data_IF_930810533122
#
_entry.id   IF_930810533122
#
_cell.length_a   1.000
_cell.length_b   1.000
_cell.length_c   1.000
_cell.angle_alpha   90.00
_cell.angle_beta   90.00
_cell.angle_gamma   90.00
#
_symmetry.space_group_name_H-M   'P 1'
#
loop_
_entity.id
_entity.type
_entity.pdbx_description
1 polymer ?
#
# COMPACT_ATOMS: atom_id res chain seq x y z
N UNK A 1 -11.82 18.56 -9.51
CA UNK A 1 -13.05 17.84 -8.94
C UNK A 1 -14.16 17.57 -10.02
N UNK A 2 -14.45 16.31 -10.39
CA UNK A 2 -15.39 16.15 -11.78
C UNK A 2 -16.35 15.07 -10.91
N UNK A 3 -16.88 15.89 -9.75
CA UNK A 3 -18.40 15.11 -8.96
C UNK A 3 -19.29 15.73 -8.59
N UNK A 4 -20.32 15.85 -9.89
CA UNK A 4 -21.88 17.05 -9.33
C UNK A 4 -21.94 17.13 -8.00
N UNK A 5 -22.68 18.89 -8.07
CA UNK A 5 -23.69 19.45 -6.80
C UNK A 5 -23.88 18.46 -5.61
N UNK A 6 -24.04 17.53 -5.84
CA UNK A 6 -25.05 16.58 -5.32
C UNK A 6 -24.14 15.80 -3.55
N UNK A 7 -23.01 15.83 -3.65
CA UNK A 7 -21.66 15.08 -3.00
C UNK A 7 -20.80 16.39 -2.38
N UNK A 8 -20.93 15.96 -0.70
CA UNK A 8 -19.93 16.77 -0.19
C UNK A 8 -18.32 16.05 0.36
N UNK A 9 -17.34 16.55 0.22
CA UNK A 9 -16.36 16.02 0.79
C UNK A 9 -15.82 16.24 2.00
N UNK A 10 -16.01 15.15 3.16
CA UNK A 10 -16.00 15.14 4.51
C UNK A 10 -14.41 14.67 4.77
N UNK A 11 -13.54 13.81 3.94
CA UNK A 11 -12.08 13.62 4.25
C UNK A 11 -11.51 13.27 3.47
N UNK A 12 -9.95 13.56 2.67
CA UNK A 12 -9.28 13.18 2.09
C UNK A 12 -8.14 12.40 2.74
N UNK A 13 -7.80 11.02 3.36
CA UNK A 13 -7.01 10.77 3.69
C UNK A 13 -5.85 10.07 2.57
N UNK A 14 -4.68 10.87 2.12
CA UNK A 14 -3.28 10.95 1.16
C UNK A 14 -2.31 10.04 2.17
N UNK A 15 -2.00 8.81 1.38
CA UNK A 15 -0.80 8.32 1.56
C UNK A 15 0.06 8.15 0.22
N UNK A 16 1.60 8.94 0.66
CA UNK A 16 2.41 8.63 -0.54
C UNK A 16 3.73 8.21 -0.60
N UNK A 17 4.39 7.74 -1.26
CA UNK A 17 5.88 7.53 -1.39
C UNK A 17 6.74 8.86 -1.77
N UNK A 18 7.65 8.94 -1.08
CA UNK A 18 8.56 10.22 -1.18
C UNK A 18 9.27 9.87 -2.78
N UNK A 19 9.40 11.27 -3.37
CA UNK A 19 9.89 11.65 -4.60
C UNK A 19 11.46 10.78 -4.97
N UNK A 20 11.45 10.94 -5.91
CA UNK A 20 13.16 10.41 -6.89
C UNK A 20 14.09 10.88 -5.53
N UNK A 21 14.81 9.94 -5.43
CA UNK A 21 16.47 10.06 -4.04
C UNK A 21 17.49 9.52 -5.09
N UNK A 22 18.55 9.87 -4.12
CA UNK A 22 19.80 8.94 -4.15
C UNK A 22 19.80 7.88 -3.67
N UNK A 23 20.44 6.77 -4.12
CA UNK A 23 20.33 5.37 -3.96
C UNK A 23 20.93 5.25 -2.30
N UNK A 24 19.95 4.13 -1.64
CA UNK A 24 20.25 4.25 0.00
C UNK A 24 21.47 3.50 0.19
N UNK A 25 22.36 2.95 -0.80
CA UNK A 25 23.56 2.16 -0.27
C UNK A 25 23.95 2.20 -1.72
N UNK A 26 25.36 1.85 -1.93
CA UNK A 26 26.22 1.19 -2.77
C UNK A 26 26.58 -0.32 -2.89
N UNK A 27 26.44 -1.03 -4.21
CA UNK A 27 27.09 -2.30 -3.47
C UNK A 27 29.22 -2.08 -3.83
N UNK A 28 29.66 -3.14 -3.30
CA UNK A 28 31.22 -3.06 -3.31
C UNK A 28 31.68 -2.38 -4.82
N UNK A 29 31.49 -3.38 -5.50
CA UNK A 29 32.11 -2.93 -6.38
C UNK A 29 31.53 -1.76 -7.79
N UNK A 30 30.10 -0.66 -7.17
CA UNK A 30 30.01 -0.22 -7.84
C UNK A 30 30.82 1.45 -7.82
N UNK A 31 30.94 1.67 -9.29
CA UNK A 31 31.76 2.96 -9.56
C UNK A 31 31.48 4.49 -8.77
N UNK A 32 29.82 4.37 -8.05
CA UNK A 32 29.34 5.75 -7.84
C UNK A 32 29.06 5.57 -6.18
N UNK A 33 30.24 5.78 -5.79
CA UNK A 33 30.19 5.80 -4.27
C UNK A 33 29.30 7.13 -3.40
N UNK A 34 29.62 7.74 -2.43
CA UNK A 34 28.30 8.39 -1.94
C UNK A 34 28.95 9.71 -2.18
N UNK A 35 29.91 10.09 -2.52
CA UNK A 35 30.81 11.07 -2.82
C UNK A 35 30.24 11.61 -4.80
N UNK A 36 29.71 10.43 -5.01
CA UNK A 36 29.08 11.08 -6.55
C UNK A 36 27.65 11.34 -6.52
N UNK A 37 27.14 11.26 -5.87
CA UNK A 37 25.73 12.01 -5.11
C UNK A 37 25.90 13.72 -4.70
N UNK A 38 25.32 14.29 -4.44
CA UNK A 38 25.85 15.90 -3.91
C UNK A 38 25.18 15.98 -2.46
N UNK A 39 23.97 15.65 -2.51
CA UNK A 39 23.92 15.05 -0.93
C UNK A 39 24.40 14.10 -0.37
N UNK A 40 24.72 12.85 -0.23
CA UNK A 40 24.88 11.89 0.27
C UNK A 40 23.71 10.51 -0.22
N UNK A 41 23.80 9.92 -0.03
CA UNK A 41 22.74 8.23 0.16
C UNK A 41 21.28 8.81 0.70
N UNK A 42 20.36 8.42 0.38
CA UNK A 42 19.18 8.47 0.79
C UNK A 42 18.05 9.56 0.68
N UNK A 43 19.18 10.27 -0.38
CA UNK A 43 18.52 11.88 0.07
C UNK A 43 17.89 12.35 -1.01
N UNK A 44 16.75 13.12 -0.86
CA UNK A 44 15.51 13.63 -2.10
C UNK A 44 16.56 14.76 -3.17
N UNK A 45 16.37 14.28 -4.38
CA UNK A 45 16.89 15.12 -5.35
C UNK A 45 16.09 16.45 -5.86
N UNK A 46 16.47 17.46 -6.59
CA UNK A 46 15.52 17.98 -7.25
C UNK A 46 14.92 17.47 -8.09
N UNK A 47 14.54 16.82 -8.69
CA UNK A 47 13.53 16.04 -9.59
C UNK A 47 12.82 15.32 -8.73
N UNK A 48 12.74 14.50 -7.00
CA UNK A 48 11.80 14.61 -6.10
C UNK A 48 10.93 15.20 -5.76
N UNK A 49 11.84 16.76 -5.69
CA UNK A 49 11.39 17.84 -4.93
C UNK A 49 10.43 18.69 -6.07
N UNK A 50 10.50 18.53 -7.20
CA UNK A 50 9.97 18.87 -8.31
C UNK A 50 8.63 17.76 -8.39
N UNK A 51 8.75 16.12 -7.92
CA UNK A 51 7.63 15.32 -8.12
C UNK A 51 6.69 15.67 -7.05
N UNK A 52 6.97 16.27 -6.28
CA UNK A 52 6.34 16.35 -5.03
C UNK A 52 5.69 17.85 -5.25
N UNK A 53 6.10 18.86 -5.55
CA UNK A 53 5.59 20.07 -6.08
C UNK A 53 4.08 19.46 -7.51
N UNK A 54 4.88 18.84 -8.01
CA UNK A 54 3.48 18.60 -9.17
C UNK A 54 2.28 17.75 -8.24
N UNK A 55 2.91 16.82 -7.52
CA UNK A 55 1.50 16.31 -6.79
C UNK A 55 0.80 17.46 -5.97
N UNK A 56 1.37 17.75 -5.63
CA UNK A 56 0.75 19.28 -4.78
C UNK A 56 -0.24 20.31 -5.94
N UNK A 57 0.38 20.36 -6.87
CA UNK A 57 -0.52 21.34 -8.01
C UNK A 57 -1.62 20.18 -8.07
N UNK A 58 -1.06 18.96 -8.43
CA UNK A 58 -2.59 18.36 -9.47
C UNK A 58 -3.67 17.97 -8.07
N UNK A 59 -3.44 18.00 -6.41
CA UNK A 59 -4.47 17.77 -5.86
C UNK A 59 -4.79 18.86 -4.94
N UNK A 60 -4.12 19.95 -5.53
CA UNK A 60 -5.07 21.43 -4.94
C UNK A 60 -4.51 22.21 -6.30
N UNK A 61 -5.07 22.78 -7.64
CA UNK A 61 -5.05 24.13 -8.43
C UNK A 61 -5.00 25.43 -7.41
N UNK A 62 -4.15 26.13 -6.75
CA UNK A 62 -4.05 27.11 -6.30
C UNK A 62 -3.08 27.84 -6.89
N UNK A 63 -3.21 28.89 -8.28
CA UNK A 63 -2.43 29.40 -8.31
C UNK A 63 -1.71 30.39 -7.54
N UNK A 64 -0.28 31.19 -7.53
CA UNK A 64 0.09 31.88 -6.76
C UNK A 64 -0.01 31.68 -5.32
N UNK A 65 0.29 30.62 -4.67
CA UNK A 65 0.30 30.00 -3.55
C UNK A 65 1.63 30.24 -2.89
N UNK A 66 2.04 31.79 -2.07
CA UNK A 66 3.40 31.61 -1.91
C UNK A 66 3.77 31.03 -0.43
N UNK A 67 4.81 30.60 -0.40
CA UNK A 67 5.63 29.68 0.74
C UNK A 67 4.97 29.98 1.78
N UNK A 68 4.27 29.08 3.13
CA UNK A 68 3.91 29.36 4.02
C UNK A 68 4.71 28.50 5.31
N UNK A 69 4.88 28.96 6.42
CA UNK A 69 5.57 27.35 7.22
C UNK A 69 4.06 26.35 7.35
N UNK A 70 4.08 25.40 7.13
CA UNK A 70 3.26 24.58 7.54
C UNK A 70 3.69 23.42 8.15
N UNK A 71 3.74 23.00 9.63
CA UNK A 71 3.41 21.81 10.21
C UNK A 71 3.74 20.51 9.86
N UNK A 72 4.82 19.88 9.45
CA UNK A 72 5.44 18.13 9.31
C UNK A 72 5.14 17.70 10.41
N UNK A 73 4.75 16.81 11.08
CA UNK A 73 4.77 15.89 12.20
C UNK A 73 5.33 15.04 12.12
N UNK A 74 6.08 14.35 12.72
CA UNK A 74 6.89 13.05 13.03
C UNK A 74 7.17 12.55 13.88
N UNK A 75 7.28 11.08 13.83
CA UNK A 75 7.69 10.76 15.08
C UNK A 75 9.41 9.82 15.54
N UNK A 76 10.11 9.75 16.24
CA UNK A 76 11.80 8.94 16.34
C UNK A 76 11.44 7.44 15.47
N UNK A 77 12.23 7.06 14.43
CA UNK A 77 12.21 5.80 13.77
C UNK A 77 11.79 4.50 14.97
N UNK A 78 12.75 4.72 15.82
CA UNK A 78 12.69 3.44 17.14
C UNK A 78 10.93 3.59 17.19
N UNK A 79 10.29 4.26 17.51
CA UNK A 79 8.80 4.62 17.79
C UNK A 79 7.60 4.58 16.64
N UNK A 80 8.40 5.06 15.35
CA UNK A 80 7.50 4.43 14.57
C UNK A 80 7.07 3.46 14.14
N UNK A 81 5.48 2.89 14.25
CA UNK A 81 4.67 1.64 13.81
C UNK A 81 3.64 2.01 12.98
N UNK A 82 3.31 3.21 12.06
CA UNK A 82 2.43 3.42 11.42
C UNK A 82 2.79 3.72 10.19
N UNK A 83 3.93 3.87 9.65
CA UNK A 83 4.07 4.81 8.30
C UNK A 83 5.58 3.77 7.54
N UNK A 84 6.12 3.04 8.38
CA UNK A 84 7.33 2.49 8.08
C UNK A 84 7.27 1.39 8.04
N UNK A 85 7.11 0.70 7.33
CA UNK A 85 6.45 -1.20 7.28
C UNK A 85 7.90 -1.59 6.22
N UNK A 86 8.03 -2.61 6.54
CA UNK A 86 7.73 -3.77 7.52
C UNK A 86 8.12 -3.96 8.86
N UNK A 87 7.35 -3.66 9.99
CA UNK A 87 7.41 -4.01 11.12
C UNK A 87 8.35 -5.09 11.44
N UNK A 88 9.61 -4.65 11.77
CA UNK A 88 10.79 -5.80 12.00
C UNK A 88 10.68 -6.16 13.79
N UNK A 89 10.06 -5.69 14.24
CA UNK A 89 10.22 -6.29 15.74
C UNK A 89 8.87 -7.34 16.31
N UNK A 90 8.42 -7.08 15.45
CA UNK A 90 6.78 -8.26 15.34
C UNK A 90 6.98 -9.62 14.96
N UNK A 91 7.16 -10.86 16.50
CA UNK A 91 7.66 -12.12 16.20
C UNK A 91 6.91 -13.22 15.29
N UNK A 92 5.74 -12.82 15.20
CA UNK A 92 4.69 -13.40 14.63
C UNK A 92 5.03 -12.90 12.79
N UNK A 93 5.19 -11.68 12.22
CA UNK A 93 5.76 -11.45 11.44
C UNK A 93 6.64 -12.06 10.76
N UNK A 94 8.16 -12.26 11.61
CA UNK A 94 9.00 -12.96 11.59
C UNK A 94 8.84 -14.68 11.27
N UNK A 95 8.40 -14.96 12.02
CA UNK A 95 7.52 -16.78 11.40
C UNK A 95 6.88 -16.81 10.26
N UNK A 96 5.88 -15.49 9.86
CA UNK A 96 5.13 -15.75 8.76
C UNK A 96 5.70 -15.84 8.13
N UNK A 97 7.37 -14.90 7.64
CA UNK A 97 8.02 -14.46 6.44
C UNK A 97 8.76 -15.88 6.47
N UNK A 98 9.48 -16.28 7.55
CA UNK A 98 10.09 -18.01 7.25
C UNK A 98 9.09 -18.75 6.73
N UNK A 99 7.67 -19.05 6.98
CA UNK A 99 6.80 -19.88 6.21
C UNK A 99 6.61 -19.61 4.76
N UNK A 100 6.79 -18.33 4.58
CA UNK A 100 6.63 -17.77 3.49
C UNK A 100 7.76 -18.37 2.22
N UNK A 101 8.87 -18.21 2.62
CA UNK A 101 10.03 -18.80 2.54
C UNK A 101 10.56 -20.25 2.38
N UNK A 102 9.41 -21.03 3.00
CA UNK A 102 8.92 -22.57 2.73
C UNK A 102 8.32 -22.79 1.61
N UNK A 103 7.37 -21.37 0.93
CA UNK A 103 6.58 -21.75 -0.14
C UNK A 103 7.32 -22.52 -1.74
N UNK A 104 6.47 -23.06 -2.58
CA UNK A 104 6.57 -23.53 -3.56
C UNK A 104 6.66 -22.40 -4.36
N UNK A 105 6.01 -21.69 -4.11
CA UNK A 105 5.69 -19.89 -5.37
C UNK A 105 7.54 -19.18 -4.42
N UNK A 106 8.01 -19.37 -3.50
CA UNK A 106 9.21 -18.91 -3.31
C UNK A 106 10.46 -19.38 -3.62
N UNK A 107 9.81 -20.83 -3.32
CA UNK A 107 11.24 -22.09 -3.81
C UNK A 107 11.69 -21.99 -4.87
N UNK A 108 10.27 -21.72 -5.71
CA UNK A 108 10.57 -21.92 -7.73
C UNK A 108 10.92 -20.79 -7.87
N UNK A 109 11.20 -19.25 -7.53
CA UNK A 109 11.61 -18.19 -8.06
C UNK A 109 13.25 -18.22 -7.56
N UNK A 110 13.20 -18.54 -6.20
CA UNK A 110 14.99 -18.37 -5.88
C UNK A 110 15.37 -20.14 -6.43
N UNK A 111 14.56 -20.79 -7.24
CA UNK A 111 15.86 -22.22 -7.72
C UNK A 111 15.83 -21.40 -9.53
N UNK A 112 14.87 -21.06 -9.85
CA UNK A 112 14.81 -20.20 -11.49
C UNK A 112 16.07 -19.02 -11.79
N UNK A 113 15.83 -18.53 -10.45
CA UNK A 113 16.80 -17.21 -10.42
C UNK A 113 18.39 -17.29 -10.29
N UNK A 114 18.75 -18.75 -10.00
CA UNK A 114 20.23 -19.08 -9.21
C UNK A 114 21.19 -18.78 -9.66
N UNK A 115 20.87 -18.95 -11.00
CA UNK A 115 22.22 -18.67 -11.59
C UNK A 115 22.36 -17.06 -12.00
N UNK A 116 21.61 -16.47 -12.05
CA UNK A 116 21.42 -15.30 -11.62
C UNK A 116 21.68 -14.29 -10.79
N UNK A 117 21.89 -15.19 -9.14
CA UNK A 117 21.99 -14.58 -8.25
C UNK A 117 23.51 -14.78 -7.70
N UNK A 118 23.98 -15.94 -8.80
CA UNK A 118 25.31 -16.43 -8.35
C UNK A 118 26.17 -14.98 -9.52
N UNK A 119 25.63 -14.69 -10.65
CA UNK A 119 26.36 -13.49 -11.44
C UNK A 119 26.19 -12.30 -10.90
N UNK A 120 24.95 -11.79 -10.25
CA UNK A 120 24.90 -10.59 -9.35
C UNK A 120 26.24 -11.14 -7.94
N UNK A 121 26.45 -11.86 -7.28
CA UNK A 121 27.37 -12.00 -6.45
C UNK A 121 28.88 -11.85 -6.96
N UNK A 122 29.14 -12.71 -8.23
CA UNK A 122 30.41 -12.17 -8.93
C UNK A 122 31.09 -10.38 -9.12
N UNK A 123 29.65 -9.96 -9.60
CA UNK A 123 29.55 -8.95 -10.21
C UNK A 123 29.38 -7.69 -9.19
N UNK A 124 28.85 -8.17 -8.18
CA UNK A 124 28.94 -7.05 -6.91
C UNK A 124 29.91 -7.06 -5.92
N UNK A 125 30.15 -8.23 -5.85
CA UNK A 125 31.23 -8.36 -4.43
C UNK A 125 30.16 -8.91 -3.66
N UNK A 126 28.91 -8.61 -3.27
CA UNK A 126 28.17 -8.92 -2.38
C UNK A 126 28.36 -10.49 -1.76
N UNK A 127 28.41 -10.31 0.19
CA UNK A 127 28.70 -11.65 0.38
C UNK A 127 27.36 -12.20 0.25
N UNK A 128 26.18 -11.53 0.52
CA UNK A 128 25.03 -12.55 0.22
C UNK A 128 24.26 -12.01 -0.27
N UNK A 129 24.13 -12.68 -1.65
CA UNK A 129 23.05 -12.36 -2.44
C UNK A 129 21.29 -13.33 -2.38
N UNK A 130 20.65 -13.10 -2.55
CA UNK A 130 19.10 -14.00 -2.54
C UNK A 130 18.18 -13.08 -3.13
N UNK A 131 17.03 -13.37 -3.08
CA UNK A 131 15.47 -12.81 -3.67
C UNK A 131 15.65 -11.62 -2.68
N UNK A 132 15.36 -12.27 -1.35
CA UNK A 132 15.28 -11.18 -0.33
C UNK A 132 16.39 -9.80 -0.08
N UNK A 133 18.05 -10.00 -0.78
CA UNK A 133 18.70 -8.62 -0.93
C UNK A 133 19.40 -8.37 -2.11
N UNK A 134 18.27 -8.67 -3.24
CA UNK A 134 18.59 -8.40 -4.56
C UNK A 134 18.45 -6.99 -5.13
N UNK A 135 16.82 -6.03 -4.05
CA UNK A 135 16.50 -5.52 -3.94
C UNK A 135 17.81 -4.01 -3.98
N UNK A 136 18.63 -4.57 -3.35
CA UNK A 136 19.28 -3.46 -2.50
C UNK A 136 19.99 -2.87 -3.84
N UNK A 137 20.65 -3.70 -5.15
CA UNK A 137 21.39 -4.24 -6.06
C UNK A 137 20.30 -2.93 -7.21
N UNK A 138 19.11 -3.76 -7.20
CA UNK A 138 18.04 -2.83 -7.86
C UNK A 138 18.62 -1.56 -7.82
N UNK A 139 18.16 -1.12 -6.68
CA UNK A 139 18.13 0.46 -5.94
C UNK A 139 18.87 1.40 -6.14
N UNK A 140 20.20 0.50 -6.16
CA UNK A 140 21.63 1.45 -6.25
C UNK A 140 21.49 2.05 -8.46
N UNK A 141 20.90 0.32 -9.07
CA UNK A 141 21.36 0.72 -10.82
C UNK A 141 20.09 1.13 -11.25
N UNK A 142 18.82 1.22 -10.21
CA UNK A 142 17.56 1.98 -10.90
C UNK A 142 18.06 3.45 -10.74
N UNK A 143 18.53 3.85 -9.09
CA UNK A 143 18.51 4.97 -9.04
C UNK A 143 19.51 6.05 -10.09
N UNK A 144 20.74 5.23 -10.44
CA UNK A 144 22.23 6.09 -10.86
C UNK A 144 21.28 5.94 -12.67
N UNK A 145 20.38 5.40 -12.94
CA UNK A 145 19.77 5.29 -14.30
C UNK A 145 18.80 6.20 -14.59
N UNK A 146 18.20 6.55 -12.90
CA UNK A 146 17.11 7.81 -13.14
C UNK A 146 17.66 9.08 -13.34
N UNK A 147 19.49 8.92 -13.32
CA UNK A 147 20.08 10.18 -13.55
C UNK A 147 21.23 10.09 -14.59
N UNK A 148 21.17 9.35 -15.85
CA UNK A 148 21.83 9.04 -16.19
C UNK A 148 23.37 9.07 -16.21
N UNK A 149 23.40 8.44 -15.28
CA UNK A 149 24.89 7.53 -14.63
C UNK A 149 25.15 6.39 -15.64
N UNK A 150 26.50 6.67 -16.60
CA UNK A 150 26.70 5.53 -17.30
C UNK A 150 26.91 3.73 -16.21
N UNK A 151 25.88 3.09 -16.59
CA UNK A 151 25.58 2.04 -16.03
C UNK A 151 27.34 0.84 -16.57
N UNK A 152 27.72 -0.11 -15.37
CA UNK A 152 28.85 -0.94 -15.65
C UNK A 152 28.47 -2.00 -17.02
N UNK A 153 29.17 -2.42 -17.87
CA UNK A 153 29.26 -3.51 -19.07
C UNK A 153 28.48 -4.34 -18.65
N UNK A 154 27.69 -5.29 -17.53
CA UNK A 154 27.45 -6.11 -17.37
C UNK A 154 26.00 -6.25 -16.85
N UNK A 155 25.42 -4.62 -17.04
CA UNK A 155 23.93 -4.35 -16.82
C UNK A 155 23.45 -3.92 -18.00
N UNK A 156 22.97 -4.91 -18.51
CA UNK A 156 22.11 -4.68 -19.72
C UNK A 156 20.58 -4.39 -19.23
N UNK A 157 20.03 -4.51 -20.97
CA UNK A 157 17.96 -4.40 -20.23
C UNK A 157 17.30 -5.46 -19.57
N UNK A 158 18.02 -7.07 -19.90
CA UNK A 158 17.61 -7.98 -19.64
C UNK A 158 17.98 -8.36 -18.16
N UNK A 159 19.33 -7.59 -17.79
CA UNK A 159 19.45 -7.76 -16.06
C UNK A 159 18.67 -6.53 -14.84
N UNK A 160 18.43 -5.25 -15.89
CA UNK A 160 17.13 -4.71 -14.93
C UNK A 160 15.91 -5.13 -15.09
N UNK A 161 15.91 -5.57 -16.23
CA UNK A 161 13.83 -6.62 -16.48
C UNK A 161 14.47 -7.40 -15.28
N UNK A 162 14.91 -8.33 -15.07
CA UNK A 162 15.09 -9.81 -13.98
C UNK A 162 15.19 -8.76 -12.87
N UNK A 163 16.21 -7.63 -12.38
CA UNK A 163 16.09 -7.19 -10.94
C UNK A 163 14.69 -6.65 -10.87
N UNK A 164 13.94 -5.89 -11.97
CA UNK A 164 12.82 -4.83 -11.54
C UNK A 164 11.77 -6.10 -10.97
N UNK A 165 11.91 -7.39 -12.06
CA UNK A 165 10.85 -8.17 -11.84
C UNK A 165 11.10 -8.77 -10.27
N UNK A 166 12.56 -8.90 -9.67
CA UNK A 166 12.92 -9.47 -8.14
C UNK A 166 12.46 -8.60 -7.14
N UNK A 167 12.46 -7.24 -7.48
CA UNK A 167 12.28 -6.02 -7.02
C UNK A 167 10.87 -6.53 -6.38
N UNK A 168 10.16 -6.32 -7.56
CA UNK A 168 8.17 -6.56 -7.21
C UNK A 168 7.93 -7.59 -6.60
N UNK A 169 8.54 -8.86 -7.30
CA UNK A 169 8.06 -10.24 -5.96
C UNK A 169 8.70 -9.86 -4.34
N UNK A 170 9.69 -9.28 -4.26
CA UNK A 170 10.30 -8.41 -2.72
C UNK A 170 9.05 -8.02 -2.28
N UNK A 171 8.40 -7.24 -2.64
CA UNK A 171 7.40 -6.44 -2.05
C UNK A 171 5.89 -7.33 -2.10
N UNK A 172 6.04 -8.08 -3.03
CA UNK A 172 4.30 -9.04 -3.09
C UNK A 172 4.42 -10.36 -1.89
N UNK A 173 6.07 -10.77 -1.67
CA UNK A 173 6.11 -12.06 -0.62
C UNK A 173 6.72 -11.34 0.51
N UNK A 174 6.60 -9.58 1.31
CA UNK A 174 6.75 -8.93 1.73
C UNK A 174 5.28 -8.93 2.60
N UNK A 175 4.15 -8.75 1.89
CA UNK A 175 2.83 -8.44 2.23
C UNK A 175 2.05 -9.54 1.89
N UNK A 176 2.37 -10.26 1.41
CA UNK A 176 1.03 -11.26 0.59
C UNK A 176 1.84 -12.54 0.21
N UNK A 177 1.63 -13.27 -0.46
CA UNK A 177 2.19 -14.41 -1.02
C UNK A 177 1.52 -15.53 0.02
N UNK A 178 2.03 -15.71 0.90
CA UNK A 178 1.67 -16.66 2.02
C UNK A 178 1.30 -15.85 3.40
N UNK A 179 -0.13 -16.10 3.68
CA UNK A 179 -1.00 -15.71 4.83
C UNK A 179 -1.45 -13.98 4.50
N UNK A 180 -1.27 -13.76 3.75
CA UNK A 180 -1.62 -12.00 3.21
C UNK A 180 -2.68 -11.50 4.28
N UNK A 181 -3.64 -12.35 4.63
CA UNK A 181 -4.75 -11.45 5.76
C UNK A 181 -4.13 -11.49 6.69
N UNK A 182 -3.25 -12.21 7.46
CA UNK A 182 -2.38 -11.81 8.98
C UNK A 182 -1.52 -11.70 8.90
N UNK A 183 -0.12 -11.65 7.31
CA UNK A 183 0.18 -10.22 7.20
C UNK A 183 0.01 -8.96 7.41
N UNK A 184 -1.13 -8.36 6.68
CA UNK A 184 -1.76 -7.25 6.40
C UNK A 184 -2.07 -7.31 7.76
N UNK A 185 -2.74 -8.00 8.43
CA UNK A 185 -2.89 -7.86 10.19
C UNK A 185 -2.11 -6.58 11.16
N UNK A 186 -0.77 -7.51 10.76
CA UNK A 186 0.11 -7.22 11.57
C UNK A 186 1.08 -5.83 10.62
N UNK A 187 1.01 -5.73 9.72
CA UNK A 187 1.98 -4.78 9.03
C UNK A 187 0.80 -3.31 8.28
N UNK A 188 0.31 -3.17 7.06
CA UNK A 188 -0.56 -2.34 6.57
C UNK A 188 -1.98 -2.30 6.90
N UNK A 189 -2.22 -2.98 7.35
CA UNK A 189 -3.73 -3.41 8.60
C UNK A 189 -3.65 -1.94 9.76
N UNK A 190 -2.47 -1.71 10.18
CA UNK A 190 -2.49 -0.72 11.12
C UNK A 190 -2.80 0.64 10.53
N UNK A 191 -2.36 0.99 9.82
CA UNK A 191 -2.62 1.88 8.67
C UNK A 191 -3.70 2.57 8.44
N UNK A 192 -4.44 1.04 7.75
CA UNK A 192 -5.79 0.81 7.56
C UNK A 192 -6.94 1.48 8.31
N UNK A 193 -6.50 0.57 9.50
CA UNK A 193 -7.03 0.78 10.94
C UNK A 193 -7.34 2.95 11.59
N UNK A 194 -6.33 3.23 11.35
CA UNK A 194 -5.85 4.05 11.82
C UNK A 194 -6.82 5.00 10.92
N UNK A 195 -6.94 4.72 9.68
CA UNK A 195 -7.22 5.68 8.56
C UNK A 195 -9.13 5.42 8.62
N UNK A 196 -9.23 4.17 9.08
CA UNK A 196 -10.92 3.90 8.91
C UNK A 196 -10.94 4.71 10.27
N UNK A 197 -10.60 4.87 11.34
CA UNK A 197 -10.69 5.26 12.55
C UNK A 197 -11.30 6.58 12.62
N UNK A 198 -10.74 7.57 11.73
CA UNK A 198 -10.37 8.53 11.61
C UNK A 198 -11.28 8.96 10.68
N UNK A 199 -11.67 8.29 9.46
CA UNK A 199 -13.07 8.65 8.60
C UNK A 199 -13.89 8.44 9.65
N UNK A 200 -14.34 7.25 10.28
CA UNK A 200 -15.74 7.00 11.10
C UNK A 200 -15.87 8.28 11.60
N UNK A 201 -14.69 9.03 12.81
CA UNK A 201 -15.20 10.17 13.25
C UNK A 201 -15.47 11.36 12.44
N UNK A 202 -14.90 11.42 11.34
CA UNK A 202 -15.48 12.36 10.46
C UNK A 202 -17.01 12.37 9.60
N UNK A 203 -17.22 11.14 9.78
CA UNK A 203 -18.49 10.79 8.88
C UNK A 203 -19.51 11.03 10.09
N UNK A 204 -19.30 11.06 11.44
CA UNK A 204 -20.82 12.18 12.43
C UNK A 204 -20.10 13.49 12.27
N UNK A 205 -21.66 14.51 12.24
CA UNK A 205 -21.82 15.50 12.50
C UNK A 205 -20.97 16.05 13.44
N UNK A 206 -19.75 17.17 13.43
CA UNK A 206 -19.53 17.34 14.53
C UNK A 206 -19.21 18.90 14.19
N UNK A 207 -19.69 19.90 14.74
CA UNK A 207 -19.22 21.25 14.23
C UNK A 207 -17.80 22.03 14.53
N UNK A 208 -17.20 21.40 15.13
CA UNK A 208 -16.00 21.26 15.98
C UNK A 208 -14.54 20.74 15.34
N UNK A 209 -15.66 19.58 14.28
CA UNK A 209 -14.58 18.63 13.09
C UNK A 209 -13.85 19.29 11.86
N UNK A 210 -12.62 19.55 11.95
CA UNK A 210 -12.14 20.43 11.15
C UNK A 210 -11.24 19.89 9.78
N UNK A 211 -10.95 18.31 10.39
CA UNK A 211 -9.78 17.84 9.38
C UNK A 211 -10.14 17.22 8.34
N UNK A 212 -9.81 17.92 7.32
CA UNK A 212 -11.08 17.80 6.23
C UNK A 212 -9.63 17.23 5.00
N UNK A 213 -8.14 16.52 5.30
CA UNK A 213 -7.48 16.49 4.55
C UNK A 213 -6.12 15.80 5.48
N UNK A 214 -5.86 14.60 5.17
CA UNK A 214 -4.62 14.01 5.97
C UNK A 214 -3.32 13.52 4.52
N UNK A 215 -2.15 13.92 5.36
CA UNK A 215 -1.30 14.06 4.28
C UNK A 215 -0.08 13.16 5.13
N UNK A 216 -0.25 11.39 4.60
CA UNK A 216 0.74 10.77 5.06
C UNK A 216 1.85 10.55 4.19
N UNK A 217 3.08 10.91 4.32
CA UNK A 217 4.74 11.02 3.82
C UNK A 217 5.06 9.63 4.03
N UNK A 218 5.35 8.69 3.38
CA UNK A 218 5.83 7.31 3.71
C UNK A 218 6.79 6.52 2.67
N UNK A 219 6.98 5.13 2.69
CA UNK A 219 7.80 4.90 1.51
C UNK A 219 6.59 3.59 0.30
N UNK A 220 7.67 3.07 -0.54
CA UNK A 220 6.57 2.41 -1.57
C UNK A 220 6.15 1.02 -0.38
N UNK A 221 6.94 0.79 -0.06
CA UNK A 221 6.65 -0.62 1.23
C UNK A 221 5.67 -0.20 2.06
N UNK A 222 5.12 0.83 2.27
CA UNK A 222 4.26 1.77 3.57
C UNK A 222 2.33 1.77 2.31
N UNK A 223 3.08 1.84 1.08
CA UNK A 223 1.89 2.33 -0.18
C UNK A 223 1.57 0.85 -0.34
N UNK A 224 2.43 -0.32 -0.66
CA UNK A 224 2.45 -1.59 -1.43
C UNK A 224 1.61 -2.57 0.31
N UNK A 225 2.06 -2.19 1.58
CA UNK A 225 1.32 -2.86 2.72
C UNK A 225 0.21 -2.09 2.72
N UNK A 226 -0.48 -0.75 2.66
CA UNK A 226 -1.72 -0.39 2.63
C UNK A 226 -2.68 -1.15 1.59
N UNK A 227 -1.81 -1.17 0.40
CA UNK A 227 -2.78 -1.76 -0.85
C UNK A 227 -2.57 -3.60 -0.87
N UNK A 228 -1.98 -3.81 0.01
CA UNK A 228 -2.74 -5.45 0.00
C UNK A 228 -3.46 -5.85 1.04
N UNK A 229 -3.53 -4.56 2.15
CA UNK A 229 -4.10 -4.91 3.26
C UNK A 229 -6.18 -4.53 2.79
N UNK A 230 -5.81 -3.67 1.69
CA UNK A 230 -7.24 -3.21 1.10
C UNK A 230 -7.31 -4.32 -0.15
N UNK A 231 -6.41 -5.33 -0.54
CA UNK A 231 -6.63 -6.63 -1.50
C UNK A 231 -6.73 -5.92 -3.04
N UNK A 232 -5.86 -4.59 -2.83
CA UNK A 232 -5.74 -3.83 -4.27
C UNK A 232 -4.20 -3.58 -5.05
N UNK A 233 -3.08 -4.12 -4.42
CA UNK A 233 -1.90 -4.18 -4.80
C UNK A 233 -1.74 -4.65 -6.21
N UNK A 234 -1.05 -4.12 -6.83
CA UNK A 234 -1.06 -4.61 -8.02
C UNK A 234 0.28 -5.74 -8.51
N UNK A 235 0.66 -5.38 -7.25
CA UNK A 235 2.33 -6.36 -7.66
C UNK A 235 3.61 -5.72 -7.72
N UNK A 236 3.80 -4.73 -8.27
CA UNK A 236 4.80 -3.95 -8.70
C UNK A 236 5.20 -2.67 -7.78
N UNK A 237 6.58 -2.52 -7.73
CA UNK A 237 6.60 -1.56 -7.00
C UNK A 237 6.08 -0.20 -7.39
N UNK A 238 5.24 0.43 -5.89
CA UNK A 238 5.15 1.83 -5.98
C UNK A 238 5.59 2.83 -6.64
N UNK A 239 5.71 3.96 -8.24
CA UNK A 239 6.85 4.74 -8.40
C UNK A 239 6.86 5.92 -7.41
N UNK A 240 7.75 6.36 -7.77
CA UNK A 240 8.34 7.62 -6.79
C UNK A 240 6.77 8.82 -7.20
N UNK A 241 7.02 9.16 -5.96
CA UNK A 241 5.85 10.42 -5.86
C UNK A 241 4.19 10.12 -5.63
N UNK A 242 4.01 8.72 -6.11
CA UNK A 242 2.51 8.08 -5.87
C UNK A 242 1.92 7.45 -5.03
N UNK A 243 0.70 8.05 -4.80
CA UNK A 243 0.22 9.08 -4.38
C UNK A 243 -1.68 8.24 -3.97
N UNK A 244 -1.73 7.28 -3.06
CA UNK A 244 -3.13 6.08 -2.47
C UNK A 244 -4.12 7.15 -2.05
N UNK A 245 -5.11 7.46 -2.45
CA UNK A 245 -6.37 8.81 -2.44
C UNK A 245 -7.40 8.09 -1.95
N UNK A 246 -7.81 8.61 -0.34
CA UNK A 246 -8.84 7.55 -0.20
C UNK A 246 -9.59 9.00 0.18
N UNK A 247 -11.00 8.84 -0.37
CA UNK A 247 -12.26 10.14 -0.01
C UNK A 247 -13.20 9.58 0.82
N UNK A 248 -13.68 10.72 1.32
CA UNK A 248 -15.05 10.41 2.29
C UNK A 248 -15.94 11.16 1.69
N UNK A 249 -17.34 11.18 1.14
CA UNK A 249 -18.14 11.90 0.95
C UNK A 249 -19.55 11.71 1.49
N UNK A 250 -20.46 12.42 1.78
CA UNK A 250 -21.61 12.62 2.13
C UNK A 250 -22.42 12.83 1.22
N UNK A 251 -23.55 12.31 0.88
CA UNK A 251 -24.57 12.51 -0.31
C UNK A 251 -25.94 12.38 0.85
N UNK A 252 -26.98 12.34 0.01
CA UNK A 252 -28.37 12.60 0.45
C UNK A 252 -28.82 11.40 0.91
N UNK A 253 -28.63 10.56 0.57
CA UNK A 253 -28.79 9.33 1.12
C UNK A 253 -27.90 8.70 1.97
N UNK A 254 -26.83 8.97 1.99
CA UNK A 254 -25.51 8.20 3.23
C UNK A 254 -24.26 8.86 2.89
N UNK A 255 -23.20 8.16 3.04
CA UNK A 255 -22.00 8.34 3.05
C UNK A 255 -21.54 7.48 1.85
N UNK A 256 -20.56 7.97 0.95
CA UNK A 256 -19.34 6.97 -0.14
C UNK A 256 -18.24 7.46 0.20
N UNK A 257 -17.79 6.08 -0.55
CA UNK A 257 -16.25 6.29 -0.14
C UNK A 257 -15.75 6.16 -1.30
N UNK A 258 -14.64 6.99 -1.98
CA UNK A 258 -13.73 6.55 -3.20
C UNK A 258 -12.58 6.40 -2.71
N UNK A 259 -12.00 5.27 -3.38
CA UNK A 259 -10.35 4.78 -2.88
C UNK A 259 -10.17 5.10 -4.41
N UNK A 260 -8.70 6.01 -4.71
CA UNK A 260 -8.18 6.11 -5.74
C UNK A 260 -7.15 6.27 -6.05
N UNK A 261 -5.99 6.45 -7.13
CA UNK A 261 -4.60 6.57 -6.56
C UNK A 261 -4.08 6.74 -8.43
N UNK A 262 -2.56 7.47 -8.52
CA UNK A 262 -2.25 7.48 -9.77
C UNK A 262 -0.68 6.60 -9.62
N UNK A 263 -0.82 5.30 -10.45
CA UNK A 263 -0.28 4.75 -9.83
C UNK A 263 0.69 4.43 -11.58
N UNK A 264 1.26 5.28 -12.34
CA UNK A 264 1.59 5.81 -13.36
C UNK A 264 2.53 7.33 -13.69
N UNK A 265 3.36 7.70 -13.70
CA UNK A 265 4.15 8.70 -13.93
C UNK A 265 3.24 9.48 -15.34
N UNK A 266 2.51 9.02 -15.87
CA UNK A 266 1.57 9.52 -16.92
C UNK A 266 0.07 9.14 -16.77
N UNK A 267 -0.59 9.85 -16.31
CA UNK A 267 -2.18 9.98 -16.37
C UNK A 267 -2.98 8.48 -16.68
N UNK A 268 -3.36 8.43 -15.38
CA UNK A 268 -4.41 7.19 -15.56
C UNK A 268 -5.32 6.98 -14.26
N UNK A 269 -6.68 7.64 -13.97
CA UNK A 269 -7.11 7.40 -12.74
C UNK A 269 -8.02 6.22 -13.01
N UNK A 270 -7.89 4.92 -11.90
CA UNK A 270 -8.28 3.93 -11.53
C UNK A 270 -9.72 4.42 -10.49
N UNK A 271 -10.68 4.72 -11.01
CA UNK A 271 -11.33 4.86 -9.84
C UNK A 271 -12.15 3.35 -9.84
N UNK A 272 -12.01 3.36 -7.82
CA UNK A 272 -12.92 2.04 -7.59
C UNK A 272 -13.73 2.40 -7.10
N UNK A 273 -15.23 2.67 -7.30
CA UNK A 273 -16.22 3.18 -6.48
C UNK A 273 -16.98 1.49 -5.86
N UNK A 274 -16.90 1.77 -4.40
CA UNK A 274 -17.26 0.83 -3.39
C UNK A 274 -18.05 1.59 -2.45
N UNK A 275 -19.57 1.57 -2.84
CA UNK A 275 -20.31 1.25 -1.84
C UNK A 275 -22.01 1.26 -2.34
N UNK A 276 -22.59 0.35 -1.49
CA UNK A 276 -24.31 0.21 -1.00
C UNK A 276 -24.11 -0.56 0.73
N UNK A 277 -24.35 0.29 1.46
CA UNK A 277 -25.33 -0.40 2.34
C UNK A 277 -26.84 -0.18 2.54
N UNK A 278 -27.28 -1.41 2.24
CA UNK A 278 -28.27 -1.69 2.49
C UNK A 278 -29.71 -0.60 2.03
N UNK A 279 -30.63 -0.96 0.86
CA UNK A 279 -31.47 -0.46 0.56
C UNK A 279 -32.20 -0.65 -1.07
N UNK A 280 -32.95 -1.23 -1.37
CA UNK A 280 -33.05 -1.77 -2.60
C UNK A 280 -33.12 -0.87 -3.94
N UNK A 281 -32.11 -0.76 -4.72
CA UNK A 281 -32.78 -0.31 -6.17
C UNK A 281 -31.31 -1.95 -7.08
N UNK A 282 -32.15 -2.20 -7.35
CA UNK A 282 -31.45 -3.17 -8.67
C UNK A 282 -30.62 -2.13 -9.99
N UNK A 283 -30.05 -2.50 -10.58
CA UNK A 283 -29.37 -2.69 -11.60
C UNK A 283 -27.77 -3.60 -11.80
N UNK A 284 -27.74 -3.70 -12.86
CA UNK A 284 -26.22 -4.53 -12.85
C UNK A 284 -25.39 -3.75 -13.19
N UNK A 285 -24.27 -4.21 -12.68
CA UNK A 285 -22.74 -4.51 -12.84
C UNK A 285 -22.06 -5.18 -11.94
N UNK A 286 -21.16 -5.82 -12.15
CA UNK A 286 -20.22 -6.70 -10.89
C UNK A 286 -19.50 -5.67 -9.76
N UNK A 287 -19.54 -6.07 -8.70
CA UNK A 287 -19.08 -5.38 -7.37
C UNK A 287 -17.83 -6.40 -7.28
N UNK A 288 -16.69 -5.54 -6.72
CA UNK A 288 -15.81 -6.09 -6.26
C UNK A 288 -15.88 -6.36 -4.15
N UNK A 289 -15.88 -6.78 -3.72
CA UNK A 289 -16.03 -6.18 -2.13
C UNK A 289 -14.64 -6.39 -1.49
N UNK A 290 -14.87 -5.10 -1.15
CA UNK A 290 -13.20 -4.73 0.27
C UNK A 290 -13.68 -5.20 1.49
N UNK A 291 -13.96 -6.46 1.91
CA UNK A 291 -14.68 -6.33 3.34
C UNK A 291 -13.48 -5.97 4.36
N UNK A 292 -13.50 -5.41 4.83
CA UNK A 292 -12.32 -4.50 6.12
C UNK A 292 -12.25 -6.24 7.31
N UNK A 293 -11.82 -6.98 6.59
CA UNK A 293 -11.58 -8.52 7.51
C UNK A 293 -10.16 -8.10 8.10
N UNK A 294 -9.72 -7.20 7.87
CA UNK A 294 -8.23 -6.85 8.43
C UNK A 294 -7.97 -6.00 9.69
N UNK A 295 -9.06 -5.99 10.28
CA UNK A 295 -8.58 -5.27 11.49
C UNK A 295 -9.52 -5.78 12.93
N UNK A 296 -8.97 -6.70 13.56
CA UNK A 296 -9.46 -6.81 14.62
C UNK A 296 -9.06 -6.24 15.66
N UNK A 297 -10.40 -6.37 16.54
CA UNK A 297 -9.94 -4.86 18.04
C UNK A 297 -8.92 -5.99 19.00
N UNK A 298 -7.80 -6.61 18.58
CA UNK A 298 -7.16 -7.42 19.36
C UNK A 298 -5.89 -7.57 19.01
N UNK A 299 -4.81 -6.55 18.65
CA UNK A 299 -4.11 -6.72 17.95
C UNK A 299 -2.64 -6.62 18.90
N UNK A 300 -2.95 -5.75 19.93
CA UNK A 300 -1.90 -5.44 20.97
C UNK A 300 -1.31 -6.64 21.57
N UNK A 301 -2.10 -8.04 21.88
CA UNK A 301 -1.57 -8.97 22.45
C UNK A 301 -0.62 -9.61 22.13
N UNK A 302 -0.51 -9.92 20.54
CA UNK A 302 -0.51 -10.65 19.66
C UNK A 302 1.30 -10.66 19.23
N UNK A 303 1.65 -9.16 19.64
CA UNK A 303 2.72 -8.57 19.25
C UNK A 303 3.89 -8.73 21.11
N UNK A 304 3.41 -9.04 21.96
CA UNK A 304 4.01 -9.25 23.31
C UNK A 304 4.39 -7.84 23.74
N UNK A 305 3.83 -7.23 24.64
CA UNK A 305 3.80 -6.38 25.41
C UNK A 305 2.84 -5.25 25.23
N UNK A 306 2.19 -4.50 26.69
CA UNK A 306 1.72 -3.26 26.78
C UNK A 306 0.08 -2.84 26.47
N UNK A 307 -0.28 -2.27 27.13
CA UNK A 307 -1.48 -2.55 27.77
C UNK A 307 -2.11 -0.80 27.77
N UNK A 308 -3.33 -0.52 26.78
CA UNK A 308 -3.99 0.67 26.39
C UNK A 308 -5.74 0.24 26.64
N UNK A 309 -6.35 1.02 27.45
CA UNK A 309 -7.35 0.11 28.46
C UNK A 309 -8.18 0.20 27.27
N UNK A 310 -9.50 -0.45 27.08
CA UNK A 310 -10.16 -0.62 26.78
C UNK A 310 -11.83 -0.32 27.43
N UNK A 311 -12.47 0.33 26.34
CA UNK A 311 -14.22 0.58 26.89
C UNK A 311 -14.58 0.40 26.05
N UNK A 312 -15.65 -0.64 25.95
CA UNK A 312 -17.45 -0.94 25.82
C UNK A 312 -17.53 -0.61 23.72
N UNK A 313 -17.43 -1.03 23.04
CA UNK A 313 -18.03 -1.47 22.09
C UNK A 313 -18.99 -2.95 21.59
N UNK A 314 -19.87 -4.04 22.69
CA UNK A 314 -20.51 -4.98 22.15
C UNK A 314 -21.64 -4.31 21.67
N UNK A 315 -22.05 -4.89 20.34
CA UNK A 315 -23.55 -4.95 19.29
C UNK A 315 -23.15 -5.78 17.63
N UNK A 316 -23.71 -6.61 17.68
CA UNK A 316 -24.03 -7.45 16.09
C UNK A 316 -22.97 -8.41 15.66
N UNK A 317 -23.13 -9.43 16.26
CA UNK A 317 -22.87 -11.04 15.49
C UNK A 317 -23.68 -11.74 15.35
N UNK A 318 -24.85 -11.51 15.65
CA UNK A 318 -25.62 -12.82 15.60
C UNK A 318 -26.52 -12.73 14.49
N UNK A 319 -26.78 -12.21 13.48
CA UNK A 319 -28.01 -12.51 12.40
C UNK A 319 -27.35 -12.92 11.60
N UNK A 320 -26.20 -13.15 11.13
CA UNK A 320 -25.45 -14.09 10.01
C UNK A 320 -25.77 -15.71 10.40
N UNK A 321 -26.16 -16.19 11.24
CA UNK A 321 -25.91 -17.72 10.65
C UNK A 321 -27.61 -18.17 10.13
N UNK A 322 -28.39 -17.45 10.56
CA UNK A 322 -30.09 -17.90 10.27
C UNK A 322 -30.30 -17.46 9.19
N UNK A 323 -29.74 -16.08 8.44
CA UNK A 323 -30.67 -15.80 7.33
C UNK A 323 -29.91 -16.90 5.83
N UNK A 324 -28.90 -17.21 6.06
CA UNK A 324 -28.11 -17.79 4.81
C UNK A 324 -29.04 -18.73 4.79
N UNK A 325 -29.11 -20.00 5.55
CA UNK A 325 -30.10 -21.56 4.79
C UNK A 325 -31.41 -21.26 4.53
N UNK A 326 -31.67 -19.59 4.70
CA UNK A 326 -33.55 -19.74 3.86
C UNK A 326 -33.03 -19.07 2.73
N UNK A 327 -31.88 -18.15 2.32
CA UNK A 327 -31.94 -17.56 0.98
C UNK A 327 -31.85 -19.14 0.03
N UNK A 328 -30.98 -19.81 0.61
CA UNK A 328 -30.24 -21.37 0.00
C UNK A 328 -31.82 -21.90 -0.38
N UNK A 329 -32.51 -22.44 0.75
CA UNK A 329 -33.60 -22.96 0.58
C UNK A 329 -34.98 -22.41 -0.79
N UNK A 330 -34.68 -20.78 -0.78
CA UNK A 330 -36.02 -20.14 -1.42
C UNK A 330 -35.25 -20.19 -3.02
N UNK A 331 -33.66 -19.81 -3.47
CA UNK A 331 -33.29 -20.40 -4.41
C UNK A 331 -33.44 -21.72 -5.11
N UNK A 332 -33.31 -23.04 -4.51
CA UNK A 332 -33.35 -24.20 -4.45
C UNK A 332 -35.36 -24.57 -4.80
N UNK A 333 -35.79 -23.60 -4.26
CA UNK A 333 -37.41 -23.89 -4.70
C UNK A 333 -37.42 -23.13 -5.92
N UNK A 334 -37.06 -22.16 -6.76
CA UNK A 334 -37.37 -21.40 -7.31
C UNK A 334 -36.73 -22.44 -8.65
N UNK A 335 -35.43 -22.70 -8.31
CA UNK A 335 -34.78 -23.66 -9.59
C UNK A 335 -35.47 -24.51 -9.97
N UNK A 336 -36.20 -25.68 -8.70
CA UNK A 336 -37.27 -26.61 -8.89
C UNK A 336 -38.17 -26.36 -9.35
N UNK A 337 -39.39 -24.92 -9.50
CA UNK A 337 -40.09 -24.66 -9.89
C UNK A 337 -40.38 -24.60 -11.16
N UNK A 338 -38.92 -23.61 -11.78
CA UNK A 338 -38.55 -23.35 -13.27
C UNK A 338 -38.57 -24.92 -13.97
N UNK A 339 -37.49 -25.72 -13.59
CA UNK A 339 -37.64 -27.00 -14.37
C UNK A 339 -38.73 -28.00 -14.11
N UNK A 340 -39.54 -27.48 -13.70
CA UNK A 340 -41.16 -28.02 -13.81
C UNK A 340 -41.75 -27.72 -15.23
N UNK A 341 -41.57 -26.60 -16.05
CA UNK A 341 -42.20 -25.58 -16.52
C UNK A 341 -41.73 -25.60 -17.65
N UNK A 342 -40.61 -26.50 -18.06
CA UNK A 342 -40.07 -27.00 -19.10
C UNK A 342 -40.35 -28.37 -19.26
#
# INVERSE_FOLDING_TARGET
>A
SVLSGYMSLLSSPQLFRHGDRSPVKAYPTDPYKEDAWPQGFGQLTQEGMRQHYELGQFLRTRPGLKWQPIPVHTVPQSEERLLSFPLGDCPRYKQLMNETEHTAEFLNITTAYQDFMELLKSKTALKNVSVKTVWSVFDTLFCESCHNMSAPDWVTADVMDRLTFLNDFGLQFLFGVHQQQQKSRLQGGLLLGEIVKNLTKMAVPDPNQQLKLMMLSAHDTTVAALQASLNVFNGKQPPYASCHIIELYREENGLVFYIGGNMVSTAGLLLVALASVCGRVAAERQLVYATVVSVDKVLIRRCGGWSLTTDRCRIAFEICEILLPFALMITLCVIYATFRLL
#
